data_IF_094579578607
#
_entry.id   IF_094579578607
#
_cell.length_a   1.000
_cell.length_b   1.000
_cell.length_c   1.000
_cell.angle_alpha   90.00
_cell.angle_beta   90.00
_cell.angle_gamma   90.00
#
_symmetry.space_group_name_H-M   'P 1'
#
loop_
_entity.id
_entity.type
_entity.pdbx_description
1 polymer ?
#
# COMPACT_ATOMS: atom_id res chain seq x y z
N UNK A 1 -31.41 56.75 -5.32
CA UNK A 1 -31.31 55.71 -4.45
C UNK A 1 -31.65 54.47 -4.05
N UNK A 2 -32.42 54.45 -3.85
CA UNK A 2 -33.56 52.67 -2.94
C UNK A 2 -33.22 52.00 -4.01
N UNK A 3 -33.11 52.36 -5.41
CA UNK A 3 -33.54 51.31 -6.35
C UNK A 3 -31.83 51.02 -6.84
N UNK A 4 -31.25 51.75 -6.35
CA UNK A 4 -29.42 51.16 -6.59
C UNK A 4 -28.94 49.94 -5.75
N UNK A 5 -29.58 50.31 -4.76
CA UNK A 5 -29.45 49.42 -3.58
C UNK A 5 -29.58 48.31 -3.58
N UNK A 6 -30.70 48.04 -3.95
CA UNK A 6 -31.81 46.50 -4.25
C UNK A 6 -30.95 46.16 -5.19
N UNK A 7 -30.41 46.55 -6.42
CA UNK A 7 -29.77 46.11 -7.54
C UNK A 7 -28.17 45.11 -7.00
N UNK A 8 -27.70 46.27 -6.48
CA UNK A 8 -26.58 45.82 -5.60
C UNK A 8 -26.77 45.18 -4.89
N UNK A 9 -27.35 44.79 -3.98
CA UNK A 9 -28.12 43.46 -3.08
C UNK A 9 -28.05 42.45 -4.01
N UNK A 10 -28.91 42.47 -4.68
CA UNK A 10 -29.52 41.43 -5.56
C UNK A 10 -28.23 40.41 -6.30
N UNK A 11 -27.05 41.84 -6.63
CA UNK A 11 -26.26 40.63 -7.17
C UNK A 11 -24.98 39.97 -6.73
N UNK A 12 -24.94 40.73 -5.55
CA UNK A 12 -23.96 40.10 -3.93
C UNK A 12 -24.93 39.05 -3.69
N UNK A 13 -25.93 38.73 -3.33
CA UNK A 13 -26.57 37.61 -2.90
C UNK A 13 -26.75 36.93 -4.16
N UNK A 14 -26.75 36.86 -5.49
CA UNK A 14 -26.30 36.11 -6.32
C UNK A 14 -24.80 35.12 -5.99
N UNK A 15 -24.16 36.38 -6.08
CA UNK A 15 -22.30 35.99 -6.17
C UNK A 15 -22.67 34.85 -4.83
N UNK A 16 -23.06 35.42 -3.52
CA UNK A 16 -23.13 34.77 -2.40
C UNK A 16 -23.64 33.74 -2.01
N UNK A 17 -24.87 33.28 -3.06
CA UNK A 17 -25.82 32.13 -3.16
C UNK A 17 -24.55 31.24 -3.87
N UNK A 18 -23.89 31.34 -4.58
CA UNK A 18 -23.32 30.26 -5.60
C UNK A 18 -22.22 29.30 -5.29
N UNK A 19 -22.29 28.37 -5.08
CA UNK A 19 -21.19 27.13 -5.05
C UNK A 19 -21.20 26.47 -6.27
N UNK A 20 -20.32 27.22 -7.11
CA UNK A 20 -19.95 26.99 -8.91
C UNK A 20 -20.28 25.27 -8.89
N UNK A 21 -21.29 25.43 -9.43
CA UNK A 21 -21.11 23.36 -10.19
C UNK A 21 -19.53 23.13 -10.56
N UNK A 22 -18.68 23.71 -10.67
CA UNK A 22 -17.05 23.50 -10.26
C UNK A 22 -16.12 23.40 -9.67
N UNK A 23 -16.89 24.18 -8.31
CA UNK A 23 -16.41 24.07 -6.92
C UNK A 23 -17.18 22.55 -6.30
N UNK A 24 -18.77 22.43 -6.34
CA UNK A 24 -19.19 21.32 -5.45
C UNK A 24 -18.34 19.87 -6.72
N UNK A 25 -18.27 19.95 -7.89
CA UNK A 25 -17.70 18.58 -8.39
C UNK A 25 -15.78 18.66 -8.07
N UNK A 26 -15.36 19.86 -8.03
CA UNK A 26 -13.71 19.52 -7.42
C UNK A 26 -13.73 19.14 -5.93
N UNK A 27 -14.60 19.31 -4.87
CA UNK A 27 -15.09 18.80 -3.83
C UNK A 27 -15.44 17.17 -3.79
N UNK A 28 -16.14 17.04 -4.62
CA UNK A 28 -16.65 15.65 -5.01
C UNK A 28 -15.57 14.63 -4.94
N UNK A 29 -14.61 15.15 -6.06
CA UNK A 29 -13.63 14.18 -6.71
C UNK A 29 -12.45 14.19 -5.82
N UNK A 30 -12.17 15.36 -4.56
CA UNK A 30 -11.64 15.34 -3.24
C UNK A 30 -11.99 13.92 -2.09
N UNK A 31 -13.01 14.50 -2.03
CA UNK A 31 -13.84 13.12 -1.31
C UNK A 31 -13.58 12.13 -1.25
N UNK A 32 -13.83 11.71 -3.29
CA UNK A 32 -13.64 10.05 -3.24
C UNK A 32 -11.90 9.93 -3.83
N UNK A 33 -11.00 10.95 -3.28
CA UNK A 33 -9.78 10.61 -4.03
C UNK A 33 -9.04 9.95 -2.41
N UNK A 34 -9.62 10.33 -1.38
CA UNK A 34 -9.58 10.39 0.25
C UNK A 34 -10.13 9.13 0.38
N UNK A 35 -11.38 8.80 -0.11
CA UNK A 35 -11.72 7.51 0.08
C UNK A 35 -11.24 6.26 -0.75
N UNK A 36 -10.91 6.34 -1.52
CA UNK A 36 -9.84 5.38 -2.78
C UNK A 36 -8.86 5.45 -2.05
N UNK A 37 -7.54 6.20 -1.43
CA UNK A 37 -6.29 6.65 -0.95
C UNK A 37 -6.60 5.53 0.58
N UNK A 38 -8.00 5.60 1.65
CA UNK A 38 -8.35 4.91 2.81
C UNK A 38 -8.34 3.86 2.53
N UNK A 39 -9.01 2.99 1.57
CA UNK A 39 -9.75 1.65 0.86
C UNK A 39 -7.82 1.16 0.82
N UNK A 40 -7.28 1.78 -0.18
CA UNK A 40 -6.31 1.26 -0.68
C UNK A 40 -5.18 1.14 0.48
N UNK A 41 -4.25 2.03 1.28
CA UNK A 41 -4.17 1.64 2.57
C UNK A 41 -4.65 0.59 3.66
N UNK A 42 -5.72 0.28 3.58
CA UNK A 42 -6.34 -0.40 4.12
C UNK A 42 -6.26 -1.74 4.10
N UNK A 43 -6.60 -2.11 2.77
CA UNK A 43 -6.10 -3.10 1.63
C UNK A 43 -4.38 -3.65 1.79
N UNK A 44 -3.29 -2.54 1.72
CA UNK A 44 -2.66 -2.33 1.36
C UNK A 44 -1.75 -3.15 3.00
N UNK A 45 -2.16 -2.51 4.10
CA UNK A 45 -2.15 -3.13 5.46
C UNK A 45 -2.35 -4.14 5.76
N UNK A 46 -3.42 -4.85 5.19
CA UNK A 46 -4.16 -6.44 5.42
C UNK A 46 -3.21 -7.15 4.56
N UNK A 47 -3.12 -7.00 3.45
CA UNK A 47 -1.95 -7.67 2.37
C UNK A 47 -0.47 -7.82 3.38
N UNK A 48 0.06 -6.90 3.44
CA UNK A 48 1.30 -6.73 4.12
C UNK A 48 1.15 -7.72 5.31
N UNK A 49 0.39 -7.63 6.73
CA UNK A 49 0.52 -8.60 7.33
C UNK A 49 0.28 -10.27 6.99
N UNK A 50 -0.72 -10.22 6.15
CA UNK A 50 -0.53 -11.76 5.04
C UNK A 50 0.94 -12.42 5.08
N UNK A 51 1.47 -11.13 4.25
CA UNK A 51 2.82 -11.24 3.76
C UNK A 51 3.72 -11.74 4.57
N UNK A 52 3.86 -10.79 5.77
CA UNK A 52 4.27 -11.00 6.61
C UNK A 52 4.57 -12.81 7.42
N UNK A 53 3.33 -12.56 7.64
CA UNK A 53 3.04 -14.02 8.15
C UNK A 53 3.47 -15.18 7.34
N UNK A 54 3.43 -15.04 5.75
CA UNK A 54 4.13 -16.13 5.32
C UNK A 54 5.75 -16.19 5.37
N UNK A 55 6.55 -15.01 5.31
CA UNK A 55 7.63 -14.76 5.36
C UNK A 55 8.05 -15.24 6.75
N UNK A 56 7.82 -14.99 7.70
CA UNK A 56 8.06 -15.57 8.80
C UNK A 56 7.82 -17.54 8.44
N UNK A 57 6.88 -18.03 8.29
CA UNK A 57 7.07 -19.35 7.60
C UNK A 57 8.35 -20.01 6.56
N UNK A 58 8.22 -18.89 5.59
CA UNK A 58 9.20 -19.25 4.87
C UNK A 58 10.72 -19.40 5.26
N UNK A 59 10.98 -17.72 6.30
CA UNK A 59 12.17 -18.26 6.58
C UNK A 59 12.64 -19.45 7.86
N UNK A 60 10.99 -19.95 8.79
CA UNK A 60 11.57 -20.80 9.33
C UNK A 60 11.46 -22.16 8.51
N UNK A 61 11.08 -22.16 7.23
CA UNK A 61 11.26 -23.64 6.21
C UNK A 61 12.70 -23.60 5.53
N UNK A 62 13.31 -22.28 5.59
CA UNK A 62 14.36 -22.04 5.30
C UNK A 62 15.22 -22.54 6.05
N UNK A 63 15.19 -22.11 7.62
CA UNK A 63 16.45 -22.20 8.19
C UNK A 63 16.63 -23.62 8.46
N UNK A 64 15.33 -24.69 8.68
CA UNK A 64 15.31 -25.92 9.16
C UNK A 64 16.35 -26.41 7.67
N UNK A 65 15.62 -26.07 6.30
CA UNK A 65 16.33 -26.95 5.45
C UNK A 65 17.90 -26.30 5.17
N UNK A 66 18.34 -25.35 5.72
CA UNK A 66 19.50 -24.71 5.43
C UNK A 66 20.46 -25.52 6.80
N UNK A 67 20.10 -25.71 7.96
CA UNK A 67 20.49 -26.55 8.81
C UNK A 67 20.61 -27.97 8.69
N UNK A 68 19.67 -29.04 7.95
CA UNK A 68 19.66 -30.10 7.47
C UNK A 68 21.03 -29.94 6.61
N UNK A 69 20.97 -29.18 5.12
CA UNK A 69 21.85 -29.25 4.16
C UNK A 69 23.56 -29.19 4.71
N UNK A 70 23.62 -28.75 5.69
CA UNK A 70 24.56 -27.89 6.22
C UNK A 70 25.40 -29.06 7.21
N UNK A 71 24.35 -29.83 7.91
CA UNK A 71 24.58 -30.86 8.37
C UNK A 71 25.28 -32.18 7.62
N UNK A 72 24.43 -32.43 6.29
CA UNK A 72 24.74 -33.21 5.36
C UNK A 72 26.25 -33.12 4.63
N UNK A 73 26.61 -32.00 4.27
CA UNK A 73 27.58 -31.40 3.42
C UNK A 73 29.05 -31.35 4.37
N UNK A 74 28.76 -31.42 5.65
CA UNK A 74 29.69 -31.74 6.74
C UNK A 74 29.83 -33.31 6.91
N UNK A 75 29.02 -34.11 6.43
CA UNK A 75 28.79 -35.38 6.47
C UNK A 75 29.89 -36.07 5.13
N UNK A 76 30.03 -35.03 4.48
CA UNK A 76 29.76 -35.56 2.92
C UNK A 76 28.50 -36.54 2.13
N UNK A 77 27.58 -36.08 2.70
CA UNK A 77 26.00 -36.72 2.21
C UNK A 77 25.13 -35.74 1.27
N UNK A 78 25.47 -34.43 1.06
CA UNK A 78 24.07 -33.61 0.54
C UNK A 78 23.88 -34.26 -0.51
N UNK A 79 22.90 -34.36 -1.39
CA UNK A 79 22.77 -34.31 -2.34
C UNK A 79 22.54 -33.42 -3.31
N UNK A 80 22.43 -33.66 -4.83
CA UNK A 80 21.80 -32.68 -5.23
C UNK A 80 21.04 -31.96 -5.44
N UNK A 81 19.33 -32.73 -4.95
CA UNK A 81 18.27 -32.63 -5.09
C UNK A 81 18.02 -31.77 -3.56
N UNK A 82 18.77 -31.70 -2.60
CA UNK A 82 18.83 -31.54 -1.47
C UNK A 82 19.09 -30.26 -1.80
N UNK A 83 20.77 -29.65 -2.68
CA UNK A 83 21.11 -28.20 -2.94
C UNK A 83 20.09 -27.58 -3.55
N UNK A 84 19.66 -28.27 -4.41
CA UNK A 84 18.79 -27.75 -6.03
C UNK A 84 17.46 -26.97 -4.74
N UNK A 85 16.55 -28.18 -4.21
CA UNK A 85 15.48 -27.84 -3.02
C UNK A 85 15.69 -26.11 -1.86
N UNK A 86 16.93 -26.19 -1.71
CA UNK A 86 17.41 -24.84 -0.74
C UNK A 86 17.66 -24.07 -1.64
N UNK A 87 17.88 -24.28 -3.19
CA UNK A 87 17.80 -22.73 -3.70
C UNK A 87 16.62 -22.52 -4.26
N UNK A 88 15.98 -23.16 -4.35
CA UNK A 88 14.74 -22.87 -4.78
C UNK A 88 13.68 -22.55 -3.57
N UNK A 89 13.86 -22.90 -2.33
CA UNK A 89 13.51 -22.53 -1.11
C UNK A 89 14.08 -20.93 -0.59
N UNK A 90 15.13 -20.77 -0.92
CA UNK A 90 15.74 -19.34 -1.05
C UNK A 90 14.83 -18.25 -1.66
N UNK A 91 15.07 -18.65 -3.52
CA UNK A 91 14.11 -18.23 -4.10
C UNK A 91 12.36 -17.96 -3.68
N UNK A 92 11.75 -18.68 -3.15
CA UNK A 92 10.48 -18.46 -2.79
C UNK A 92 10.39 -17.50 -1.80
N UNK A 93 10.96 -17.65 -0.46
CA UNK A 93 11.35 -16.72 0.31
C UNK A 93 11.75 -15.05 -0.15
N UNK A 94 13.00 -14.71 -0.94
CA UNK A 94 13.39 -13.67 -1.32
C UNK A 94 11.71 -13.38 -1.84
N UNK A 95 11.46 -13.70 -2.69
CA UNK A 95 10.00 -13.42 -3.76
C UNK A 95 9.06 -13.21 -3.01
N UNK A 96 8.63 -13.85 -1.82
CA UNK A 96 7.69 -13.01 -0.62
C UNK A 96 8.48 -11.44 -0.03
N UNK A 97 9.61 -11.82 0.34
CA UNK A 97 10.13 -10.43 0.98
C UNK A 97 10.47 -9.09 -0.26
N UNK A 98 10.21 -9.37 -1.17
CA UNK A 98 9.94 -8.12 -2.02
C UNK A 98 8.68 -7.83 -1.92
N UNK A 99 7.69 -8.65 -2.07
CA UNK A 99 5.88 -8.39 -2.01
C UNK A 99 5.80 -7.61 -0.40
N UNK A 100 6.90 -7.82 0.18
CA UNK A 100 6.43 -7.21 1.56
C UNK A 100 7.26 -6.10 1.58
N UNK A 101 8.16 -5.99 1.12
CA UNK A 101 9.20 -4.55 0.80
C UNK A 101 8.26 -3.48 -0.13
N UNK A 102 7.60 -4.25 -1.13
CA UNK A 102 6.83 -3.41 -1.99
C UNK A 102 5.46 -3.01 -1.48
N UNK A 103 4.66 -3.52 -0.87
CA UNK A 103 3.79 -3.32 0.24
C UNK A 103 3.69 -2.04 1.27
N UNK A 104 5.12 -2.38 1.79
CA UNK A 104 5.62 -1.44 2.59
C UNK A 104 5.56 0.17 2.02
N UNK A 105 6.28 0.04 1.05
CA UNK A 105 6.46 1.32 0.14
C UNK A 105 5.24 1.71 -0.27
N UNK A 106 4.21 1.03 -1.01
CA UNK A 106 2.86 1.24 -1.03
C UNK A 106 2.31 1.91 -0.26
N UNK A 107 2.24 1.66 1.06
CA UNK A 107 1.89 2.21 2.13
C UNK A 107 2.58 3.91 2.70
N UNK A 108 3.84 4.15 2.56
CA UNK A 108 4.26 4.85 3.07
C UNK A 108 4.41 5.61 1.95
N UNK A 109 4.10 5.77 0.71
CA UNK A 109 3.50 6.71 -0.78
C UNK A 109 2.12 6.73 -0.32
N UNK A 110 1.03 6.29 0.48
CA UNK A 110 -0.20 6.53 0.57
C UNK A 110 -0.47 7.48 1.69
N UNK A 111 0.72 7.27 2.87
CA UNK A 111 0.67 8.54 3.66
C UNK A 111 1.09 9.56 3.40
N UNK A 112 2.25 9.70 2.61
CA UNK A 112 3.00 10.75 1.83
C UNK A 112 1.71 11.36 0.86
N UNK A 113 0.94 11.31 0.05
CA UNK A 113 0.14 11.49 -0.79
C UNK A 113 -1.29 12.39 0.18
N UNK A 114 -1.85 11.40 1.23
CA UNK A 114 -2.52 12.29 2.15
C UNK A 114 -1.90 13.30 2.87
N UNK A 115 -0.75 13.30 3.13
CA UNK A 115 -0.13 14.24 4.01
C UNK A 115 -0.05 15.75 2.86
N UNK A 116 -0.02 15.54 1.40
CA UNK A 116 -0.22 16.62 0.55
C UNK A 116 -1.29 17.34 0.51
N UNK A 117 -2.26 16.35 0.97
CA UNK A 117 -3.88 17.11 0.57
C UNK A 117 -3.99 17.94 2.05
#
# INVERSE_FOLDING_TARGET
MKKGIIIVLATTLLIACGETDTRKEINRRKAALKEKQETELKKAQAELLRTDSLLQIANLELDSLQQKVEKDKKALKATPEELTLLTRTRIKRDSIRTQAETLGMKIRYIHKKQKEE
#
